data_IF_366809338955
#
_entry.id   IF_366809338955
#
_cell.length_a   1.000
_cell.length_b   1.000
_cell.length_c   1.000
_cell.angle_alpha   90.00
_cell.angle_beta   90.00
_cell.angle_gamma   90.00
#
_symmetry.space_group_name_H-M   'P 1'
#
loop_
_entity.id
_entity.type
_entity.pdbx_description
1 polymer ?
#
# COMPACT_ATOMS: atom_id res chain seq x y z
N UNK A 1 0.58 9.64 -6.00
CA UNK A 1 1.86 9.22 -6.06
C UNK A 1 1.74 8.28 -4.59
N UNK A 2 2.08 7.16 -4.90
CA UNK A 2 1.82 6.39 -3.37
C UNK A 2 2.48 7.16 -1.71
N UNK A 3 3.54 7.43 -2.57
CA UNK A 3 3.69 8.56 -0.87
C UNK A 3 3.05 8.80 -0.97
N UNK A 4 2.30 10.02 -1.57
CA UNK A 4 1.28 11.03 -1.44
C UNK A 4 0.22 10.00 -0.43
N UNK A 5 -0.16 9.18 -0.96
CA UNK A 5 -1.23 8.48 -0.56
C UNK A 5 -1.48 7.43 1.12
N UNK A 6 0.17 7.24 1.21
CA UNK A 6 0.93 6.98 2.13
C UNK A 6 0.63 8.19 3.56
N UNK A 7 1.28 9.05 2.95
CA UNK A 7 1.09 10.17 3.74
C UNK A 7 0.01 10.90 4.35
N UNK A 8 -1.13 10.84 3.23
CA UNK A 8 -2.52 10.67 3.56
C UNK A 8 -3.29 10.01 4.73
N UNK A 9 -2.52 8.66 4.43
CA UNK A 9 -3.29 7.46 5.38
C UNK A 9 -3.16 7.57 6.99
N UNK A 10 -1.63 7.80 6.79
CA UNK A 10 -0.89 8.08 8.35
C UNK A 10 -1.36 9.88 8.86
N UNK A 11 -1.59 10.65 8.10
CA UNK A 11 -2.38 11.44 8.55
C UNK A 11 -3.74 11.10 9.12
N UNK A 12 -4.36 10.71 8.24
CA UNK A 12 -6.06 10.25 8.51
C UNK A 12 -6.18 9.50 9.66
N UNK A 13 -4.66 9.11 10.06
CA UNK A 13 -5.31 7.70 11.22
C UNK A 13 -5.75 6.55 10.73
N UNK A 14 -5.73 6.21 9.41
CA UNK A 14 -6.23 4.46 8.81
C UNK A 14 -5.26 3.46 9.61
N UNK A 15 -6.05 2.42 9.84
CA UNK A 15 -5.36 1.31 9.91
C UNK A 15 -4.71 0.65 8.53
N UNK A 16 -5.66 0.39 7.68
CA UNK A 16 -5.27 -0.44 6.67
C UNK A 16 -5.25 0.26 5.47
N UNK A 17 -4.28 0.38 4.80
CA UNK A 17 -3.91 0.74 3.32
C UNK A 17 -3.94 -0.15 2.25
N UNK A 18 -4.32 0.35 1.53
CA UNK A 18 -4.45 -0.81 0.00
C UNK A 18 -4.04 -0.15 -1.41
N UNK A 19 -3.06 -0.24 -1.94
CA UNK A 19 -2.62 -0.07 -3.20
C UNK A 19 -3.01 -0.80 -4.49
N UNK A 20 -4.17 -0.54 -5.11
CA UNK A 20 -4.69 -1.07 -6.53
C UNK A 20 -3.59 -1.04 -7.37
N UNK A 21 -3.76 -1.77 -8.12
CA UNK A 21 -2.91 -2.43 -9.39
C UNK A 21 -3.48 -1.75 -10.55
N UNK A 22 -3.20 -0.95 -11.04
CA UNK A 22 -4.26 -0.64 -12.67
C UNK A 22 -3.66 -0.78 -13.71
N UNK A 23 -2.83 -1.09 -13.61
CA UNK A 23 -1.73 -1.37 -15.20
C UNK A 23 -1.68 -3.06 -15.22
N UNK A 24 -1.79 -3.49 -16.05
CA UNK A 24 -1.92 -4.72 -16.76
C UNK A 24 -0.43 -5.14 -17.04
N UNK A 25 0.61 -3.97 -17.54
CA UNK A 25 1.85 -4.45 -17.89
C UNK A 25 2.62 -4.35 -17.45
N UNK A 26 2.31 -4.33 -15.95
CA UNK A 26 3.02 -3.68 -14.65
C UNK A 26 3.18 -5.05 -14.11
N UNK A 27 4.44 -5.95 -13.96
CA UNK A 27 4.57 -7.06 -12.61
C UNK A 27 3.98 -6.99 -11.23
N UNK A 28 4.25 -7.68 -10.99
CA UNK A 28 3.32 -7.94 -9.35
C UNK A 28 4.11 -7.00 -8.34
N UNK A 29 5.55 -7.70 -8.78
CA UNK A 29 7.12 -7.09 -8.43
C UNK A 29 6.72 -5.86 -7.65
N UNK A 30 6.24 -4.38 -8.86
CA UNK A 30 6.73 -3.57 -8.11
C UNK A 30 5.39 -3.16 -7.00
N UNK A 31 4.55 -3.14 -6.73
CA UNK A 31 3.36 -3.12 -6.34
C UNK A 31 4.00 -3.78 -4.68
N UNK A 32 4.29 -5.38 -4.61
CA UNK A 32 4.95 -5.81 -3.91
C UNK A 32 5.92 -5.08 -2.38
N UNK A 33 7.08 -4.68 -3.94
CA UNK A 33 8.11 -3.46 -3.29
C UNK A 33 8.10 -2.24 -2.76
N UNK A 34 6.93 -1.82 -3.02
CA UNK A 34 6.03 -0.57 -2.77
C UNK A 34 5.14 -1.09 -1.50
N UNK A 35 4.95 -1.63 -1.09
CA UNK A 35 4.12 -2.44 -0.45
C UNK A 35 4.89 -2.45 1.12
N UNK A 36 6.08 -3.84 0.77
CA UNK A 36 7.17 -3.50 1.54
C UNK A 36 8.12 -2.66 2.15
N UNK A 37 8.32 -1.31 1.21
CA UNK A 37 9.32 -0.38 1.58
C UNK A 37 8.18 0.45 2.66
N UNK A 38 7.30 0.97 2.57
CA UNK A 38 5.90 1.22 3.45
C UNK A 38 5.67 0.18 4.57
N UNK A 39 5.78 -1.03 4.54
CA UNK A 39 5.12 -1.26 5.87
C UNK A 39 6.80 -1.46 6.76
N UNK A 40 7.92 -1.62 6.03
CA UNK A 40 9.07 -1.47 6.82
C UNK A 40 8.92 0.07 7.45
N UNK A 41 8.66 1.10 7.00
CA UNK A 41 8.41 2.19 7.18
C UNK A 41 8.10 2.89 8.63
N UNK A 42 6.18 2.04 8.36
CA UNK A 42 5.53 2.06 9.44
C UNK A 42 6.30 1.06 10.80
N UNK A 43 7.13 0.29 10.54
CA UNK A 43 7.73 -0.63 11.14
C UNK A 43 8.65 0.49 12.26
N UNK A 44 9.59 0.89 11.22
CA UNK A 44 10.00 1.93 11.78
C UNK A 44 10.52 3.04 12.68
N UNK A 45 8.82 3.70 11.95
CA UNK A 45 8.02 4.61 12.65
C UNK A 45 7.13 4.77 13.85
N UNK A 46 7.13 3.14 14.19
CA UNK A 46 5.86 2.35 15.08
C UNK A 46 4.40 3.25 14.51
N UNK A 47 4.21 2.94 13.82
CA UNK A 47 2.93 3.50 13.38
C UNK A 47 2.32 2.50 13.24
N UNK A 48 0.67 2.94 13.91
CA UNK A 48 -0.82 1.77 13.87
C UNK A 48 -1.03 1.60 12.43
N UNK A 49 -0.61 1.16 11.09
CA UNK A 49 -0.71 1.16 9.87
C UNK A 49 -0.31 0.16 9.11
N UNK A 50 -0.76 -0.71 8.29
CA UNK A 50 -0.66 -1.48 7.40
C UNK A 50 -1.06 -1.75 5.69
N UNK A 51 -0.05 -1.92 5.38
CA UNK A 51 0.12 -1.39 3.98
C UNK A 51 0.10 -2.80 3.10
N UNK A 52 -1.19 -2.96 1.94
CA UNK A 52 -1.45 -4.15 1.70
C UNK A 52 -1.42 -4.05 0.03
N UNK A 53 -1.22 -4.96 -1.24
CA UNK A 53 -1.47 -4.99 -2.47
C UNK A 53 -2.84 -5.53 -2.68
N UNK A 54 -3.61 -5.14 -3.26
CA UNK A 54 -4.76 -5.07 -3.64
C UNK A 54 -4.79 -5.36 -5.18
N UNK A 55 -5.51 -6.11 -6.16
CA UNK A 55 -5.63 -6.14 -7.06
C UNK A 55 -7.28 -6.45 -7.72
N UNK A 56 -7.14 -5.99 -8.77
CA UNK A 56 -8.73 -5.68 -9.29
C UNK A 56 -9.30 -6.94 -9.01
N UNK A 57 -9.13 -8.34 -9.50
CA UNK A 57 -9.80 -9.22 -9.09
C UNK A 57 -10.38 -9.60 -7.73
N UNK A 58 -9.74 -9.21 -6.98
CA UNK A 58 -9.79 -9.44 -5.72
C UNK A 58 -10.94 -8.58 -5.00
N UNK A 59 -11.12 -7.12 -6.32
CA UNK A 59 -12.64 -6.78 -5.53
C UNK A 59 -13.82 -7.40 -6.33
N UNK A 60 -14.02 -8.20 -7.44
CA UNK A 60 -14.94 -8.97 -7.99
C UNK A 60 -15.41 -9.76 -7.19
N UNK A 61 -14.49 -10.73 -6.49
CA UNK A 61 -14.56 -12.39 -5.98
C UNK A 61 -15.69 -11.70 -4.81
#
# INVERSE_FOLDING_TARGET
>A
TYTQAFKLAVDAKVKKLYFFHHNQNRSDFEIDRIVLYFNKLIKDNKLNLKCFAAREEDLIS
#
